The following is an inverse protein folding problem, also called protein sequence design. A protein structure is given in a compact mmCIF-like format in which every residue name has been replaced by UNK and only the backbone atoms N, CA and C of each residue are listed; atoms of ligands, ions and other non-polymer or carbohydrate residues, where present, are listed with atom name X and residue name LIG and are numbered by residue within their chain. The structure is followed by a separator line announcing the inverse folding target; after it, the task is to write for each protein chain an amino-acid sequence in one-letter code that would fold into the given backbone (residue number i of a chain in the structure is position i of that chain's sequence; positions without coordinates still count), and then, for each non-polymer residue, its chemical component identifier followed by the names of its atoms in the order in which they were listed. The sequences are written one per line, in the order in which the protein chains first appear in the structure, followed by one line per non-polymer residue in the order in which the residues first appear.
data_IF_035431978871
#
_entry.id   IF_035431978871
#
_cell.length_a   1.000
_cell.length_b   1.000
_cell.length_c   1.000
_cell.angle_alpha   90.00
_cell.angle_beta   90.00
_cell.angle_gamma   90.00
#
_symmetry.space_group_name_H-M   'P 1'
#
loop_
_entity.id
_entity.type
_entity.pdbx_description
1 polymer ?
#
# COMPACT_ATOMS: atom_id res chain seq x y z
N UNK A 1 14.54 12.01 4.25
CA UNK A 1 13.96 11.10 2.85
C UNK A 1 13.92 10.25 3.84
N UNK A 2 12.61 9.55 3.39
CA UNK A 2 11.64 8.94 4.14
C UNK A 2 11.31 7.57 3.88
N UNK A 3 11.75 6.39 4.02
CA UNK A 3 11.50 4.96 3.15
C UNK A 3 9.99 4.64 3.58
N UNK A 4 8.90 4.36 2.79
CA UNK A 4 7.30 3.70 3.62
C UNK A 4 6.79 2.81 2.67
N UNK A 5 7.08 1.80 2.99
CA UNK A 5 6.56 0.57 3.47
C UNK A 5 5.05 -0.11 3.60
N UNK A 6 4.12 -0.50 2.53
CA UNK A 6 2.87 -1.24 2.58
C UNK A 6 3.23 -2.45 2.40
N UNK A 7 2.46 -3.17 3.53
CA UNK A 7 2.48 -4.33 3.10
C UNK A 7 0.90 -4.95 2.48
N UNK A 8 0.66 -6.23 1.88
CA UNK A 8 -0.66 -6.63 1.28
C UNK A 8 -1.26 -7.45 2.32
N UNK A 9 -2.49 -7.78 1.84
CA UNK A 9 -3.60 -9.09 2.36
C UNK A 9 -3.12 -10.64 2.51
N UNK A 10 -3.50 -11.14 3.55
CA UNK A 10 -3.83 -10.96 4.84
C UNK A 10 -2.90 -11.23 5.74
N UNK A 11 -1.79 -9.53 5.65
CA UNK A 11 -0.50 -9.82 6.31
C UNK A 11 -0.44 -8.57 7.08
N UNK A 12 0.64 -8.39 7.83
CA UNK A 12 0.72 -7.34 8.70
C UNK A 12 2.33 -6.90 8.59
N UNK A 13 2.39 -5.55 9.10
CA UNK A 13 4.14 -4.88 9.23
C UNK A 13 5.22 -5.94 9.26
N UNK A 14 5.12 -7.09 10.12
CA UNK A 14 5.87 -7.57 10.40
C UNK A 14 6.67 -8.16 9.38
N UNK A 15 6.30 -8.27 8.17
CA UNK A 15 6.92 -8.54 6.75
C UNK A 15 8.20 -8.39 6.36
N UNK A 16 8.10 -7.24 6.82
CA UNK A 16 9.01 -5.84 6.54
C UNK A 16 10.28 -6.02 7.54
N UNK A 17 10.32 -7.04 8.71
CA UNK A 17 11.20 -6.72 9.28
C UNK A 17 12.74 -7.16 9.08
N UNK A 18 12.96 -8.41 8.05
CA UNK A 18 13.98 -8.45 7.73
C UNK A 18 14.85 -7.82 7.10
N UNK A 19 13.83 -7.40 5.68
CA UNK A 19 14.43 -6.10 4.94
C UNK A 19 14.44 -4.82 6.22
N UNK A 20 13.94 -4.06 7.01
CA UNK A 20 14.18 -3.55 7.67
C UNK A 20 15.89 -3.52 7.95
N UNK A 21 15.99 -4.66 8.74
CA UNK A 21 16.86 -5.21 9.47
C UNK A 21 18.33 -4.98 8.67
N UNK A 22 17.89 -5.32 7.21
CA UNK A 22 18.82 -5.46 6.07
C UNK A 22 19.76 -4.41 5.88
N UNK A 23 18.58 -3.36 5.58
CA UNK A 23 18.34 -1.71 4.86
C UNK A 23 19.33 -0.86 6.30
N UNK A 24 19.26 -1.62 7.05
CA UNK A 24 19.97 -0.21 8.52
C UNK A 24 19.84 0.71 8.79
N UNK A 25 18.55 1.24 8.53
CA UNK A 25 17.86 2.33 8.55
C UNK A 25 17.35 2.65 9.30
N UNK A 26 17.06 3.80 10.13
CA UNK A 26 15.87 4.84 11.20
C UNK A 26 15.15 5.44 10.49
N UNK A 27 14.71 5.81 9.07
CA UNK A 27 13.90 6.36 8.75
C UNK A 27 13.14 5.78 7.48
N UNK A 28 12.45 4.80 8.38
CA UNK A 28 11.87 4.16 7.80
C UNK A 28 10.55 3.76 8.28
N UNK A 29 9.38 4.09 7.33
CA UNK A 29 7.47 3.81 8.44
C UNK A 29 6.81 2.65 8.09
N UNK A 30 6.52 2.18 8.14
CA UNK A 30 5.73 0.78 8.32
C UNK A 30 4.53 1.58 8.10
N UNK A 31 3.25 1.20 6.77
CA UNK A 31 1.80 1.54 6.97
C UNK A 31 1.16 0.37 7.03
N UNK A 32 0.31 0.38 7.54
CA UNK A 32 -0.85 -0.99 7.80
C UNK A 32 -1.97 -0.56 6.91
N UNK A 33 -2.75 -0.84 5.78
CA UNK A 33 -3.73 -0.70 5.39
C UNK A 33 -4.99 -0.64 6.57
N UNK A 34 -6.39 -0.35 6.42
CA UNK A 34 -6.94 -0.90 7.70
C UNK A 34 -7.83 -1.85 7.38
N UNK A 35 -7.73 -2.65 8.21
CA UNK A 35 -7.87 -3.95 8.26
C UNK A 35 -7.14 -4.96 8.70
N UNK A 36 -6.16 -4.46 8.45
CA UNK A 36 -4.65 -5.40 8.55
C UNK A 36 -3.33 -4.91 8.78
N UNK A 37 -3.69 -5.31 10.08
CA UNK A 37 -2.77 -5.45 11.08
C UNK A 37 -2.87 -3.82 11.98
N UNK A 38 -4.02 -2.91 10.85
CA UNK A 38 -4.60 -1.80 11.98
C UNK A 38 -6.08 -1.75 12.18
N UNK A 39 -6.74 -0.75 12.91
CA UNK A 39 -7.90 -0.67 13.36
C UNK A 39 -8.77 -0.47 12.02
N UNK A 40 -9.51 -1.07 11.73
CA UNK A 40 -10.91 -1.00 10.73
C UNK A 40 -11.49 0.76 11.18
N UNK A 41 -11.61 1.76 11.01
CA UNK A 41 -12.12 2.71 10.86
C UNK A 41 -13.86 2.49 10.38
N UNK A 42 -14.18 3.15 11.37
CA UNK A 42 -16.22 2.86 11.09
C UNK A 42 -16.31 3.35 10.05
N UNK A 43 -17.20 2.74 9.40
CA UNK A 43 -17.94 3.12 8.29
C UNK A 43 -16.77 3.37 7.11
N UNK A 44 -15.57 3.01 7.09
CA UNK A 44 -14.55 2.58 5.82
C UNK A 44 -14.87 1.45 5.01
N UNK A 45 -15.05 2.31 3.56
CA UNK A 45 -16.05 1.55 2.81
C UNK A 45 -15.13 -0.34 1.99
N UNK A 46 -13.56 0.09 2.70
CA UNK A 46 -12.69 -0.72 2.06
C UNK A 46 -12.87 -1.42 0.41
N UNK A 47 -13.09 0.26 -0.46
CA UNK A 47 -12.98 -0.33 -1.75
C UNK A 47 -11.55 -0.03 -2.09
N UNK A 48 -11.32 -0.15 -3.59
CA UNK A 48 -9.67 0.86 -3.96
C UNK A 48 -9.38 2.02 -3.55
N UNK A 49 -10.69 2.46 -3.85
CA UNK A 49 -11.00 4.01 -3.78
C UNK A 49 -10.49 5.01 -2.26
N UNK A 50 -10.95 3.94 -1.30
CA UNK A 50 -10.84 4.32 -0.05
C UNK A 50 -9.62 3.93 0.44
N UNK A 51 -9.09 3.10 -0.18
CA UNK A 51 -7.58 2.70 0.35
C UNK A 51 -6.37 3.50 -0.59
N UNK A 52 -7.03 4.43 -1.58
CA UNK A 52 -5.87 4.83 -2.36
C UNK A 52 -6.23 6.12 -1.45
N UNK A 53 -7.17 6.61 -1.03
CA UNK A 53 -7.24 8.44 -0.36
C UNK A 53 -6.95 7.87 0.96
N UNK A 54 -6.67 6.49 1.84
CA UNK A 54 -6.13 6.28 2.70
C UNK A 54 -4.27 6.98 3.04
N UNK A 55 -3.90 6.13 1.84
CA UNK A 55 -2.77 6.17 1.44
C UNK A 55 -2.30 7.51 1.07
N UNK A 56 -2.74 8.34 0.49
CA UNK A 56 -2.34 9.58 -0.02
C UNK A 56 -2.55 10.38 1.22
N UNK A 57 -3.24 10.16 2.37
CA UNK A 57 -3.66 10.94 3.45
C UNK A 57 -2.49 10.79 4.95
N UNK A 58 -1.89 9.65 4.41
CA UNK A 58 -0.70 9.03 5.39
C UNK A 58 0.65 9.65 4.84
N UNK A 59 0.63 9.61 3.42
CA UNK A 59 1.77 10.28 2.89
C UNK A 59 1.75 11.64 2.84
N UNK A 60 0.77 12.44 2.71
CA UNK A 60 0.45 13.71 2.91
C UNK A 60 1.43 14.02 4.82
N UNK A 61 1.03 13.22 5.50
CA UNK A 61 1.40 13.86 6.92
C UNK A 61 2.70 13.58 7.31
N UNK A 62 3.75 12.90 6.21
CA UNK A 62 5.34 12.50 6.56
C UNK A 62 5.84 13.67 6.03
N UNK A 63 5.46 14.82 5.39
CA UNK A 63 6.43 16.11 5.21
C UNK A 63 7.83 15.96 4.24
N UNK A 64 8.38 15.13 4.28
CA UNK A 64 9.47 14.79 4.04
C UNK A 64 9.55 13.93 2.36
N UNK A 65 10.16 13.86 1.62
CA UNK A 65 10.37 13.25 0.17
C UNK A 65 11.03 11.59 0.80
N UNK A 66 9.44 11.57 -0.22
CA UNK A 66 9.49 9.66 0.29
C UNK A 66 9.59 8.82 -1.04
N UNK A 67 10.14 7.79 -0.57
CA UNK A 67 10.54 6.42 -1.43
C UNK A 67 9.32 5.56 -1.00
N UNK A 68 8.52 5.57 -1.77
CA UNK A 68 7.95 4.31 -1.08
C UNK A 68 7.21 3.10 -2.00
N UNK A 69 7.40 1.77 -1.25
CA UNK A 69 7.51 0.83 -1.42
C UNK A 69 6.20 -0.01 -1.59
N UNK A 70 5.07 -1.09 -2.41
CA UNK A 70 3.88 -1.61 -1.95
C UNK A 70 4.47 -2.80 -2.54
N UNK A 71 3.81 -3.68 -1.51
CA UNK A 71 4.16 -5.15 -1.75
C UNK A 71 2.51 -6.22 -1.58
N UNK A 72 2.15 -7.24 -2.86
CA UNK A 72 0.69 -7.18 -2.86
C UNK A 72 -0.04 -6.45 -2.46
N UNK A 73 -1.30 -6.54 -2.48
CA UNK A 73 -2.40 -5.83 -2.09
C UNK A 73 -1.97 -4.33 -1.55
N UNK A 74 -0.95 -3.75 -0.85
CA UNK A 74 -0.58 -2.83 -0.90
C UNK A 74 0.29 -2.30 -1.89
N UNK A 75 1.14 -2.99 -3.32
CA UNK A 75 1.62 -2.45 -4.02
C UNK A 75 -0.14 -1.79 -5.07
N UNK A 76 -0.58 -2.57 -4.98
CA UNK A 76 -2.05 -2.11 -5.64
C UNK A 76 -2.24 -0.69 -5.14
N UNK A 77 -2.70 -0.12 -3.86
CA UNK A 77 -2.74 0.72 -3.13
C UNK A 77 -1.77 2.09 -3.83
N UNK A 78 -0.35 1.41 -3.49
CA UNK A 78 0.65 1.96 -4.12
C UNK A 78 0.37 2.57 -5.70
N UNK A 79 0.35 1.56 -6.59
CA UNK A 79 -0.27 1.91 -7.91
C UNK A 79 -1.43 2.88 -8.14
N UNK A 80 -2.52 2.93 -7.34
CA UNK A 80 -3.67 3.68 -7.61
C UNK A 80 -3.31 5.19 -6.72
N UNK A 81 -2.41 5.19 -5.86
CA UNK A 81 -2.52 6.71 -5.56
C UNK A 81 -1.24 7.21 -6.43
N UNK A 82 -0.25 6.14 -7.09
CA UNK A 82 0.95 7.53 -7.99
C UNK A 82 0.00 7.31 -9.07
N UNK A 83 -0.84 6.58 -9.98
CA UNK A 83 -1.78 7.61 -11.20
C UNK A 83 -2.59 8.36 -10.85
N UNK A 84 -3.02 8.59 -9.42
CA UNK A 84 -3.92 9.76 -9.43
C UNK A 84 -3.29 10.91 -8.97
N UNK A 85 -1.87 11.06 -7.35
CA UNK A 85 -1.45 11.77 -7.25
C UNK A 85 0.33 11.60 -7.06
N UNK A 86 1.01 11.46 -8.33
CA UNK A 86 2.41 11.30 -7.91
C UNK A 86 3.40 12.40 -7.35
N UNK A 87 3.21 13.22 -7.49
CA UNK A 87 3.68 14.43 -6.85
C UNK A 87 3.44 14.24 -5.52
N UNK A 88 3.17 13.32 -4.53
CA UNK A 88 2.94 12.88 -2.88
C UNK A 88 4.55 12.13 -3.04
N UNK A 89 5.12 11.56 -3.59
CA UNK A 89 6.25 10.93 -3.66
C UNK A 89 7.53 11.16 -4.52
N UNK A 90 9.13 10.82 -4.05
CA UNK A 90 9.71 10.65 -4.91
C UNK A 90 10.14 10.00 -6.02
N UNK A 91 9.84 8.58 -5.21
CA UNK A 91 10.29 7.61 -5.96
C UNK A 91 9.60 6.09 -5.90
N UNK A 92 8.90 5.37 -6.51
CA UNK A 92 7.98 4.38 -6.02
C UNK A 92 7.88 3.31 -6.70
N UNK A 93 8.29 2.09 -5.87
CA UNK A 93 8.06 0.82 -6.38
C UNK A 93 7.19 -0.14 -6.15
N UNK A 94 6.83 -1.56 -6.74
CA UNK A 94 5.62 -2.20 -6.34
C UNK A 94 6.31 -3.98 -7.19
N UNK A 95 5.88 -4.66 -5.92
CA UNK A 95 6.00 -6.28 -6.62
C UNK A 95 4.64 -7.16 -5.75
N UNK A 96 4.70 -8.58 -6.66
CA UNK A 96 3.83 -9.60 -6.84
C UNK A 96 2.49 -8.98 -6.74
N UNK A 97 2.22 -7.98 -7.96
CA UNK A 97 0.98 -7.31 -8.21
C UNK A 97 0.79 -7.94 -9.85
N UNK A 98 -0.48 -8.57 -9.99
CA UNK A 98 -0.76 -8.69 -11.32
C UNK A 98 -1.89 -7.62 -11.76
N UNK A 99 -1.83 -6.30 -11.23
CA UNK A 99 -2.63 -5.37 -11.90
C UNK A 99 -2.68 -5.07 -13.32
N UNK A 100 -1.18 -4.95 -13.67
CA UNK A 100 -0.74 -4.81 -15.18
C UNK A 100 -0.93 -6.14 -16.24
N UNK A 101 -1.46 -6.96 -15.36
CA UNK A 101 -1.51 -8.48 -16.22
C UNK A 101 -3.23 -8.81 -16.51
N UNK A 102 -3.38 -8.50 -17.63
CA UNK A 102 -5.33 -8.65 -17.86
C UNK A 102 -5.71 -9.87 -17.51
N UNK A 103 -5.11 -11.44 -18.02
CA UNK A 103 -5.09 -12.91 -17.28
C UNK A 103 -5.03 -13.00 -16.47
N UNK A 104 -4.95 -12.08 -15.24
CA UNK A 104 -4.17 -12.29 -13.75
C UNK A 104 -5.35 -12.91 -13.23
N UNK A 105 -5.40 -14.17 -12.35
CA UNK A 105 -6.47 -14.23 -11.58
C UNK A 105 -6.43 -14.08 -10.18
N UNK A 106 -7.03 -12.89 -9.82
CA UNK A 106 -6.80 -12.75 -8.57
C UNK A 106 -7.27 -13.74 -7.22
N UNK A 107 -6.67 -13.48 -6.09
CA UNK A 107 -7.39 -14.57 -4.94
C UNK A 107 -8.58 -14.36 -4.14
N UNK A 108 -9.44 -14.80 -3.66
CA UNK A 108 -10.54 -14.74 -3.55
C UNK A 108 -10.77 -13.42 -2.17
N UNK A 109 -9.65 -13.86 -1.45
CA UNK A 109 -9.36 -12.78 -0.41
C UNK A 109 -8.86 -11.49 -0.79
N UNK A 110 -8.37 -11.13 -1.49
CA UNK A 110 -7.98 -9.98 -2.37
C UNK A 110 -9.16 -9.17 -3.31
N UNK A 111 -9.76 -10.25 -4.04
CA UNK A 111 -10.77 -9.96 -5.17
C UNK A 111 -11.35 -8.95 -4.67
N UNK A 112 -12.34 -8.59 -3.24
CA UNK A 112 -13.24 -8.47 -2.26
C UNK A 112 -12.70 -7.40 -2.28
N UNK A 113 -12.15 -6.52 -1.50
CA UNK A 113 -12.05 -5.45 -1.29
C UNK A 113 -11.02 -4.67 -2.82
N UNK A 114 -10.69 -5.39 -3.58
CA UNK A 114 -9.96 -4.52 -4.91
C UNK A 114 -10.91 -4.48 -6.14
N UNK A 115 -11.51 -5.47 -6.60
CA UNK A 115 -12.58 -5.79 -7.46
C UNK A 115 -13.94 -5.39 -7.21
N UNK A 116 -14.35 -4.85 -6.26
CA UNK A 116 -15.69 -4.28 -5.64
C UNK A 116 -16.15 -2.70 -6.23
N UNK A 117 -14.66 -2.05 -5.76
CA UNK A 117 -14.56 -0.85 -6.30
C UNK A 117 -14.33 -0.50 -7.75
N UNK A 118 -14.14 -1.36 -8.99
CA UNK A 118 -13.88 -1.49 -10.10
C UNK A 118 -15.35 -1.61 -11.20
N UNK A 119 -16.23 -1.96 -10.25
CA UNK A 119 -17.31 -1.73 -11.02
C UNK A 119 -17.90 -0.53 -11.78
#
# INVERSE_FOLDING_TARGET
MTVVLVHGNPETDAIWGPLVDALGRDDVVRLSPPGFGAPLPDNFPATYLAYRDWLEGELEKIGDPIDLVGHDAGGCHVVNAMMHRPELVHTWATDAIGIFVPAYVWHDLICKPICQGAG
#
